data_IF_257360256709
#
_entry.id   IF_257360256709
#
_cell.length_a   1.000
_cell.length_b   1.000
_cell.length_c   1.000
_cell.angle_alpha   90.00
_cell.angle_beta   90.00
_cell.angle_gamma   90.00
#
_symmetry.space_group_name_H-M   'P 1'
#
loop_
_entity.id
_entity.type
_entity.pdbx_description
1 polymer ?
#
# COMPACT_ATOMS: atom_id res chain seq x y z
N UNK A 1 -18.82 -0.18 -7.27
CA UNK A 1 -18.19 -1.42 -7.47
C UNK A 1 -17.33 -2.31 -6.23
N UNK A 2 -17.01 -3.68 -6.27
CA UNK A 2 -17.01 -4.21 -5.17
C UNK A 2 -15.07 -3.96 -5.26
N UNK A 3 -15.17 -4.33 -3.81
CA UNK A 3 -13.77 -4.58 -3.85
C UNK A 3 -12.76 -5.69 -4.24
N UNK A 4 -11.90 -5.53 -5.06
CA UNK A 4 -11.13 -6.47 -5.40
C UNK A 4 -10.76 -7.61 -4.47
N UNK A 5 -10.91 -9.41 -4.79
CA UNK A 5 -10.66 -10.05 -3.56
C UNK A 5 -9.09 -10.39 -3.87
N UNK A 6 -8.51 -10.84 -2.35
CA UNK A 6 -7.19 -11.44 -2.20
C UNK A 6 -6.69 -11.64 -3.75
N UNK A 7 -7.19 -12.80 -4.16
CA UNK A 7 -6.81 -13.73 -5.02
C UNK A 7 -6.30 -12.80 -6.48
N UNK A 8 -7.05 -11.82 -6.86
CA UNK A 8 -7.23 -11.13 -7.76
C UNK A 8 -6.09 -9.73 -7.79
N UNK A 9 -5.12 -9.73 -6.83
CA UNK A 9 -4.37 -8.61 -6.25
C UNK A 9 -3.57 -8.31 -7.14
N UNK A 10 -3.40 -6.93 -8.19
CA UNK A 10 -2.52 -6.51 -8.74
C UNK A 10 -1.61 -5.23 -7.95
N UNK A 11 -0.44 -6.07 -7.58
CA UNK A 11 0.43 -4.90 -6.82
C UNK A 11 0.49 -3.34 -7.66
N UNK A 12 0.62 -3.80 -9.19
CA UNK A 12 0.66 -2.93 -9.83
C UNK A 12 0.01 -1.51 -10.09
N UNK A 13 -1.01 -2.30 -9.84
CA UNK A 13 -2.52 -1.31 -9.20
C UNK A 13 -2.73 -0.35 -8.32
N UNK A 14 -2.22 -0.98 -7.51
CA UNK A 14 -2.17 -0.34 -5.97
C UNK A 14 -1.32 0.67 -6.33
N UNK A 15 0.16 0.41 -6.55
CA UNK A 15 1.12 1.61 -6.91
C UNK A 15 0.71 2.73 -7.73
N UNK A 16 -0.19 2.48 -8.55
CA UNK A 16 -1.14 3.59 -9.84
C UNK A 16 -1.86 4.40 -8.81
N UNK A 17 -2.56 4.01 -7.64
CA UNK A 17 -3.59 4.15 -7.04
C UNK A 17 -3.05 5.20 -5.73
N UNK A 18 -1.75 4.58 -5.08
CA UNK A 18 -1.30 5.24 -4.44
C UNK A 18 -0.11 5.99 -4.66
N UNK A 19 -0.45 6.31 -5.79
CA UNK A 19 0.40 7.36 -6.93
C UNK A 19 2.08 7.38 -5.93
N UNK A 20 2.79 6.18 -5.75
CA UNK A 20 3.22 6.10 -5.42
C UNK A 20 4.45 5.28 -6.86
N UNK A 21 5.56 6.24 -7.31
CA UNK A 21 5.83 5.78 -8.59
C UNK A 21 7.62 5.89 -8.16
N UNK A 22 7.98 4.38 -8.60
CA UNK A 22 9.80 4.46 -8.40
C UNK A 22 10.38 4.99 -9.02
N UNK A 23 10.36 6.03 -9.03
CA UNK A 23 11.01 7.79 -9.52
C UNK A 23 12.31 7.95 -8.72
N UNK A 24 12.64 7.51 -7.70
CA UNK A 24 13.83 7.62 -6.54
C UNK A 24 13.66 9.36 -5.98
N UNK A 25 11.77 9.29 -6.15
CA UNK A 25 11.67 10.68 -5.45
C UNK A 25 10.89 10.63 -3.78
N UNK A 26 10.99 11.90 -3.06
CA UNK A 26 10.67 11.42 -2.10
C UNK A 26 9.05 11.92 -1.50
N UNK A 27 8.36 11.08 -0.94
CA UNK A 27 6.65 11.37 -1.01
C UNK A 27 6.61 11.41 0.80
N UNK A 28 5.77 12.44 0.94
CA UNK A 28 5.25 12.29 2.37
C UNK A 28 4.19 11.08 2.79
N UNK A 29 4.71 10.14 4.14
CA UNK A 29 4.44 9.00 4.22
C UNK A 29 2.36 9.07 4.69
N UNK A 30 1.88 10.31 5.10
CA UNK A 30 0.39 10.58 5.59
C UNK A 30 -0.03 10.61 3.83
N UNK A 31 0.48 11.15 2.64
CA UNK A 31 0.10 11.03 1.76
C UNK A 31 -0.18 9.74 1.29
N UNK A 32 1.03 8.52 1.23
CA UNK A 32 1.32 6.77 1.59
C UNK A 32 -0.17 6.26 2.16
N UNK A 33 -0.18 7.14 3.54
CA UNK A 33 -1.18 6.38 4.34
C UNK A 33 -2.76 6.58 4.10
N UNK A 34 -2.89 7.90 3.40
CA UNK A 34 -4.36 8.47 3.35
C UNK A 34 -5.27 7.76 2.19
N UNK A 35 -5.86 6.67 3.20
CA UNK A 35 -7.45 5.77 2.47
C UNK A 35 -8.05 6.89 1.56
N UNK A 36 -8.14 8.05 2.01
CA UNK A 36 -9.53 8.71 1.00
C UNK A 36 -8.73 9.24 -0.38
N UNK A 37 -7.66 8.67 -0.27
CA UNK A 37 -7.30 8.35 -1.57
C UNK A 37 -6.81 7.89 -2.44
N UNK A 38 -7.50 6.08 -1.59
CA UNK A 38 -7.20 4.62 -2.36
C UNK A 38 -8.57 4.22 -2.05
N UNK A 39 -10.05 4.77 -2.76
CA UNK A 39 -11.19 4.80 -2.77
C UNK A 39 -11.42 3.50 -4.01
N UNK A 40 -10.37 2.57 -4.38
CA UNK A 40 -11.07 1.11 -4.98
C UNK A 40 -10.50 0.19 -4.05
N UNK A 41 -9.67 0.50 -3.39
CA UNK A 41 -9.23 -0.65 -2.45
C UNK A 41 -10.20 -0.40 -1.03
N UNK A 42 -10.16 1.03 -0.72
CA UNK A 42 -11.38 0.75 0.34
C UNK A 42 -10.32 0.28 2.13
N UNK A 43 -9.12 0.02 2.24
CA UNK A 43 -8.39 -0.01 3.26
C UNK A 43 -7.20 0.45 3.20
N UNK A 44 -6.71 1.25 4.69
CA UNK A 44 -5.61 1.24 4.88
C UNK A 44 -4.66 0.34 4.90
N UNK A 45 -3.37 0.50 3.95
CA UNK A 45 -2.05 -0.55 3.98
C UNK A 45 -1.25 -0.23 5.33
N UNK A 46 -0.43 -1.44 5.60
CA UNK A 46 0.50 -1.51 6.35
C UNK A 46 1.96 -0.77 5.54
N UNK A 47 2.62 0.19 5.83
CA UNK A 47 3.82 0.58 5.08
C UNK A 47 4.95 0.15 6.33
N UNK A 48 6.31 -0.74 6.31
CA UNK A 48 7.49 -0.53 6.77
C UNK A 48 8.35 0.03 5.40
N UNK A 49 8.89 1.18 6.15
CA UNK A 49 10.52 1.19 5.53
C UNK A 49 11.41 1.01 6.56
N UNK A 50 12.71 0.75 5.50
CA UNK A 50 13.84 0.45 6.27
C UNK A 50 15.09 1.59 5.87
N UNK A 51 16.17 1.43 6.66
CA UNK A 51 17.05 2.51 6.44
C UNK A 51 18.46 1.56 6.82
N UNK A 52 19.01 2.17 5.32
CA UNK A 52 20.73 1.68 5.63
C UNK A 52 21.46 2.88 6.66
N UNK A 53 22.46 2.77 7.42
CA UNK A 53 23.08 3.57 8.15
C UNK A 53 23.22 4.93 7.56
N UNK A 54 23.63 4.98 5.96
CA UNK A 54 24.18 5.67 5.31
C UNK A 54 23.23 6.41 4.43
N UNK A 55 22.35 5.97 4.01
CA UNK A 55 21.17 5.67 3.31
C UNK A 55 19.97 6.68 4.02
N UNK A 56 19.02 7.09 2.88
CA UNK A 56 18.00 7.75 3.25
C UNK A 56 16.78 6.83 4.46
N UNK A 57 15.48 6.96 4.56
CA UNK A 57 14.47 5.99 4.69
C UNK A 57 14.07 6.13 3.33
N UNK A 58 14.08 4.30 3.41
CA UNK A 58 13.23 4.11 1.72
C UNK A 58 11.46 2.89 1.85
N UNK A 59 10.55 3.22 1.46
CA UNK A 59 9.67 2.34 1.40
C UNK A 59 10.53 0.97 1.35
N UNK A 60 10.18 -0.20 2.01
CA UNK A 60 10.77 -1.09 1.94
C UNK A 60 9.63 -2.29 1.52
N UNK A 61 8.56 -2.14 2.35
CA UNK A 61 7.00 -3.01 2.24
C UNK A 61 5.96 -2.48 2.59
N UNK A 62 4.96 -3.15 1.33
CA UNK A 62 3.21 -2.46 1.77
C UNK A 62 3.18 -3.69 2.35
N UNK A 63 2.17 -3.75 3.51
CA UNK A 63 1.36 -4.74 3.69
C UNK A 63 -0.34 -4.44 3.40
N UNK A 64 -0.78 -5.58 3.36
CA UNK A 64 -2.02 -5.66 3.44
C UNK A 64 -3.04 -6.93 4.09
N UNK A 65 -4.19 -6.09 5.33
CA UNK A 65 -4.80 -7.36 5.80
C UNK A 65 -5.37 -8.08 4.99
N UNK A 66 -5.88 -9.14 5.08
CA UNK A 66 -6.70 -10.00 4.51
C UNK A 66 -7.41 -10.90 5.50
N UNK A 67 -8.96 -11.41 5.88
CA UNK A 67 -9.13 -12.05 6.73
C UNK A 67 -8.92 -13.49 6.90
N UNK A 68 -8.91 -14.38 7.92
CA UNK A 68 -8.86 -15.49 7.83
C UNK A 68 -8.77 -16.58 7.44
N UNK A 69 -9.79 -16.33 6.32
CA UNK A 69 -10.04 -17.16 4.88
C UNK A 69 -9.00 -16.95 3.85
N UNK A 70 -8.46 -15.78 3.76
CA UNK A 70 -7.75 -14.89 3.06
C UNK A 70 -8.05 -15.01 1.43
N UNK A 71 -9.42 -14.44 1.95
CA UNK A 71 -10.81 -13.67 0.39
C UNK A 71 -10.86 -12.45 0.54
N UNK A 72 -10.75 -11.62 1.84
CA UNK A 72 -11.36 -10.45 1.38
C UNK A 72 -10.16 -9.91 2.14
N UNK A 73 -9.98 -8.64 2.06
CA UNK A 73 -9.51 -7.54 2.46
C UNK A 73 -9.78 -6.89 3.46
N UNK A 74 -9.28 -6.87 5.09
CA UNK A 74 -9.85 -5.90 5.66
C UNK A 74 -9.11 -4.71 6.36
N UNK A 75 -9.68 -3.98 6.87
CA UNK A 75 -8.88 -2.59 7.39
C UNK A 75 -8.18 -2.88 8.66
N UNK A 76 -6.90 -2.51 8.98
CA UNK A 76 -5.89 -2.66 9.66
C UNK A 76 -6.35 -2.30 11.03
#
# INVERSE_FOLDING_TARGET
MLPPQAADFDFFYLALQIRIIPDEGFYDLREIKDAKKMPLIGFTPGIECNKYPELNNQLHQICLCIDTSGTEFIQL
#
